data_IF_808304617046
#
_entry.id   IF_808304617046
#
_cell.length_a   1.000
_cell.length_b   1.000
_cell.length_c   1.000
_cell.angle_alpha   90.00
_cell.angle_beta   90.00
_cell.angle_gamma   90.00
#
_symmetry.space_group_name_H-M   'P 1'
#
loop_
_entity.id
_entity.type
_entity.pdbx_description
1 polymer ?
#
# COMPACT_ATOMS: atom_id res chain seq x y z
N UNK A 1 14.56 -3.86 -27.21
CA UNK A 1 13.51 -4.54 -26.58
C UNK A 1 12.44 -4.15 -27.41
N UNK A 2 11.80 -5.44 -27.53
CA UNK A 2 10.90 -5.80 -28.82
C UNK A 2 9.44 -5.21 -28.46
N UNK A 3 8.45 -4.84 -29.22
CA UNK A 3 6.96 -4.55 -29.03
C UNK A 3 6.13 -5.71 -27.64
N UNK A 4 7.06 -6.89 -27.94
CA UNK A 4 6.13 -7.72 -26.69
C UNK A 4 6.89 -7.59 -25.76
N UNK A 5 7.66 -7.17 -25.12
CA UNK A 5 7.97 -6.70 -23.75
C UNK A 5 7.39 -5.12 -23.31
N UNK A 6 6.92 -4.55 -24.06
CA UNK A 6 5.77 -3.05 -23.86
C UNK A 6 4.41 -3.53 -23.44
N UNK A 7 4.10 -4.48 -24.82
CA UNK A 7 2.53 -5.21 -24.38
C UNK A 7 2.56 -5.35 -22.67
N UNK A 8 3.53 -6.75 -22.63
CA UNK A 8 3.74 -7.28 -21.39
C UNK A 8 4.15 -6.57 -19.83
N UNK A 9 4.86 -5.93 -20.08
CA UNK A 9 4.83 -4.34 -19.29
C UNK A 9 3.60 -3.82 -18.76
N UNK A 10 2.71 -3.16 -19.50
CA UNK A 10 2.03 -2.40 -19.85
C UNK A 10 0.55 -3.13 -19.02
N UNK A 11 0.64 -4.48 -19.83
CA UNK A 11 -0.69 -5.12 -18.65
C UNK A 11 -0.27 -5.78 -17.41
N UNK A 12 0.73 -5.90 -17.06
CA UNK A 12 1.79 -6.27 -15.51
C UNK A 12 1.52 -4.69 -14.91
N UNK A 13 1.76 -3.81 -15.28
CA UNK A 13 1.40 -2.06 -14.69
C UNK A 13 0.17 -2.43 -14.65
N UNK A 14 -1.04 -2.49 -15.25
CA UNK A 14 -2.66 -2.06 -15.34
C UNK A 14 -2.91 -3.22 -14.11
N UNK A 15 -2.61 -4.57 -13.95
CA UNK A 15 -3.16 -5.37 -12.87
C UNK A 15 -2.14 -5.07 -11.22
N UNK A 16 -1.45 -4.49 -11.73
CA UNK A 16 -0.86 -4.01 -10.11
C UNK A 16 -0.98 -2.73 -9.61
N UNK A 17 -1.66 -1.67 -10.89
CA UNK A 17 -2.94 -0.87 -10.65
C UNK A 17 -3.85 -0.98 -9.60
N UNK A 18 -4.38 -1.91 -10.44
CA UNK A 18 -5.99 -2.51 -10.37
C UNK A 18 -6.04 -2.98 -8.85
N UNK A 19 -4.63 -4.02 -8.62
CA UNK A 19 -4.92 -4.83 -7.28
C UNK A 19 -4.69 -3.47 -6.21
N UNK A 20 -3.98 -2.55 -5.78
CA UNK A 20 -3.79 -1.42 -5.04
C UNK A 20 -5.14 -0.56 -5.16
N UNK A 21 -5.68 -0.44 -5.99
CA UNK A 21 -6.79 0.51 -6.08
C UNK A 21 -8.20 -0.72 -5.33
N UNK A 22 -8.26 -1.80 -5.69
CA UNK A 22 -9.20 -2.57 -5.00
C UNK A 22 -9.02 -2.61 -3.31
N UNK A 23 -7.43 -3.32 -3.23
CA UNK A 23 -7.18 -3.18 -1.59
C UNK A 23 -7.07 -1.84 -0.73
N UNK A 24 -7.33 -0.53 -1.77
CA UNK A 24 -7.75 1.05 -0.88
C UNK A 24 -8.72 0.50 -0.74
N UNK A 25 -10.05 0.23 -1.56
CA UNK A 25 -11.17 0.58 -1.49
C UNK A 25 -11.33 -0.41 -0.15
N UNK A 26 -11.35 -1.65 -0.35
CA UNK A 26 -11.58 -2.63 0.75
C UNK A 26 -10.92 -2.31 2.16
N UNK A 27 -9.94 -1.40 2.52
CA UNK A 27 -9.54 -1.31 3.66
C UNK A 27 -9.70 0.33 3.79
N UNK A 28 -10.54 1.01 2.85
CA UNK A 28 -11.48 2.19 3.48
C UNK A 28 -12.95 2.12 3.69
N UNK A 29 -13.41 0.69 3.79
CA UNK A 29 -14.74 0.33 3.99
C UNK A 29 -14.12 0.25 5.67
N UNK A 30 -13.28 -0.68 5.91
CA UNK A 30 -12.92 -0.94 6.95
C UNK A 30 -12.86 0.32 7.92
N UNK A 31 -12.02 1.26 7.57
CA UNK A 31 -11.31 2.16 8.40
C UNK A 31 -12.78 3.02 8.72
N UNK A 32 -13.55 2.98 7.57
CA UNK A 32 -15.19 3.52 7.52
C UNK A 32 -15.83 2.84 9.07
N UNK A 33 -15.93 1.93 8.92
CA UNK A 33 -16.39 0.75 9.54
C UNK A 33 -15.94 1.26 10.95
N UNK A 34 -14.65 0.68 11.75
CA UNK A 34 -14.13 1.13 12.45
C UNK A 34 -14.14 2.54 12.99
N UNK A 35 -14.05 4.05 12.42
CA UNK A 35 -14.28 5.12 12.82
C UNK A 35 -15.64 5.43 13.60
N UNK A 36 -16.77 4.43 12.52
CA UNK A 36 -17.95 4.45 12.83
C UNK A 36 -18.15 4.41 14.46
N UNK A 37 -17.46 3.54 14.77
CA UNK A 37 -18.16 2.07 16.35
C UNK A 37 -16.89 2.75 17.02
N UNK A 38 -15.82 3.85 16.86
CA UNK A 38 -14.89 4.69 17.61
C UNK A 38 -15.49 5.62 18.67
N UNK A 39 -14.92 5.56 20.21
CA UNK A 39 -15.36 6.64 20.54
C UNK A 39 -14.50 8.12 20.18
N UNK A 40 -15.29 9.59 20.18
CA UNK A 40 -14.48 10.34 20.01
C UNK A 40 -13.42 10.78 20.42
N UNK A 41 -12.48 11.36 20.23
CA UNK A 41 -11.74 12.10 20.82
C UNK A 41 -10.15 11.06 21.06
N UNK A 42 -9.44 11.32 22.17
CA UNK A 42 -8.13 10.49 22.37
C UNK A 42 -7.87 8.98 22.20
N UNK A 43 -9.18 8.59 22.39
CA UNK A 43 -9.30 7.37 22.60
C UNK A 43 -9.65 6.71 20.83
N UNK A 44 -10.66 6.85 20.51
CA UNK A 44 -10.46 7.02 18.66
C UNK A 44 -9.20 7.11 18.10
N UNK A 45 -8.27 8.15 18.69
CA UNK A 45 -7.00 8.47 16.98
C UNK A 45 -5.71 7.52 18.12
N UNK A 46 -6.15 6.68 18.92
CA UNK A 46 -5.41 5.64 19.81
C UNK A 46 -5.70 4.62 18.73
N UNK A 47 -6.77 4.23 18.39
CA UNK A 47 -6.89 2.85 17.74
C UNK A 47 -6.62 3.01 16.28
N UNK A 48 -6.79 4.32 15.62
CA UNK A 48 -6.55 4.69 14.19
C UNK A 48 -4.70 4.33 14.38
N UNK A 49 -4.14 5.21 15.10
CA UNK A 49 -2.80 5.01 15.38
C UNK A 49 -2.51 3.29 15.46
N UNK A 50 -2.47 2.88 15.97
CA UNK A 50 -2.55 1.15 16.16
C UNK A 50 -2.67 0.72 15.07
N UNK A 51 -4.04 0.81 14.12
CA UNK A 51 -4.62 0.19 13.21
C UNK A 51 -3.32 0.27 11.76
N UNK A 52 -3.00 1.64 12.04
CA UNK A 52 -1.97 1.81 10.77
C UNK A 52 -0.80 1.85 10.90
N UNK A 53 -0.02 1.83 12.34
CA UNK A 53 1.33 1.81 12.53
C UNK A 53 1.57 0.57 12.06
N UNK A 54 1.08 -0.40 12.69
CA UNK A 54 1.62 -1.85 11.84
C UNK A 54 1.79 -1.69 10.49
N UNK A 55 1.03 -1.57 9.47
CA UNK A 55 0.91 -1.42 8.16
C UNK A 55 1.62 -0.37 7.30
N UNK A 56 1.59 0.56 8.12
CA UNK A 56 3.05 1.18 7.41
C UNK A 56 4.13 0.89 7.65
N UNK A 57 4.59 0.74 9.08
CA UNK A 57 5.73 -0.76 9.31
C UNK A 57 6.14 -1.32 8.58
N UNK A 58 5.24 -2.30 8.17
CA UNK A 58 5.40 -3.58 7.01
C UNK A 58 5.86 -2.57 5.65
N UNK A 59 5.02 -1.87 5.09
CA UNK A 59 5.00 -0.73 3.60
C UNK A 59 6.80 -0.07 3.76
N UNK A 60 7.05 0.00 5.05
CA UNK A 60 8.50 0.75 5.18
C UNK A 60 9.58 -0.28 4.61
N UNK A 61 9.73 -1.67 5.69
CA UNK A 61 10.08 -2.76 5.37
C UNK A 61 10.59 -3.45 4.36
N UNK A 62 9.41 -3.13 3.43
CA UNK A 62 9.40 -4.15 2.24
C UNK A 62 9.73 -2.65 1.00
N UNK A 63 9.51 -1.39 1.50
CA UNK A 63 10.53 -0.84 0.64
C UNK A 63 11.87 -0.50 1.16
N UNK A 64 12.57 -1.01 2.01
CA UNK A 64 13.98 -1.06 2.25
C UNK A 64 14.50 -1.99 1.86
N UNK A 65 13.98 -3.17 2.03
CA UNK A 65 14.20 -4.54 0.71
C UNK A 65 14.16 -4.58 -0.62
N UNK A 66 13.38 -3.77 -1.24
CA UNK A 66 13.11 -3.42 -2.29
C UNK A 66 14.18 -2.48 -2.54
N UNK A 67 14.77 -1.05 -2.10
CA UNK A 67 15.83 -0.48 -1.87
C UNK A 67 17.16 -1.52 -1.79
N UNK A 68 17.31 -1.97 -0.81
CA UNK A 68 18.79 -3.05 -0.75
C UNK A 68 18.66 -4.02 -1.99
N UNK A 69 17.27 -4.64 -2.51
CA UNK A 69 18.01 -5.64 -3.72
C UNK A 69 18.16 -4.72 -5.24
N UNK A 70 17.73 -3.48 -5.17
CA UNK A 70 18.04 -2.46 -6.07
C UNK A 70 19.26 -1.89 -6.29
N UNK A 71 20.32 -1.72 -5.17
CA UNK A 71 21.52 -1.29 -5.12
C UNK A 71 22.32 -2.34 -5.52
N UNK A 72 21.84 -3.62 -5.82
CA UNK A 72 22.80 -5.07 -6.21
C UNK A 72 22.80 -5.12 -7.44
N UNK A 73 21.98 -4.70 -8.45
CA UNK A 73 21.33 -4.75 -9.88
C UNK A 73 23.05 -4.19 -10.53
N UNK A 74 23.53 -3.59 -10.44
CA UNK A 74 24.96 -3.19 -10.84
C UNK A 74 26.23 -4.01 -10.71
N UNK A 75 26.01 -4.71 -9.88
CA UNK A 75 27.13 -5.56 -9.14
C UNK A 75 26.97 -7.09 -10.17
N UNK A 76 25.43 -7.10 -10.57
CA UNK A 76 25.78 -8.62 -11.32
C UNK A 76 26.90 -8.68 -12.87
N UNK A 77 27.27 -9.58 -12.87
CA UNK A 77 28.57 -9.86 -13.92
C UNK A 77 27.59 -10.18 -15.55
N UNK A 78 26.48 -10.50 -15.45
CA UNK A 78 25.44 -10.72 -16.96
C UNK A 78 24.70 -9.79 -16.89
N UNK A 79 23.93 -9.69 -18.52
CA UNK A 79 22.63 -9.31 -18.54
C UNK A 79 21.09 -9.61 -17.58
N UNK A 80 21.55 -10.70 -18.13
CA UNK A 80 20.37 -11.85 -17.61
C UNK A 80 20.40 -11.79 -16.04
N UNK A 81 21.20 -11.85 -14.96
CA UNK A 81 21.50 -11.55 -13.85
C UNK A 81 20.83 -10.57 -13.79
N UNK A 82 21.41 -9.46 -14.06
CA UNK A 82 20.66 -8.14 -14.02
C UNK A 82 18.83 -7.92 -14.15
N UNK A 83 18.48 -8.81 -15.10
CA UNK A 83 17.19 -8.33 -15.36
C UNK A 83 16.44 -9.60 -14.21
N UNK A 84 16.98 -10.51 -13.58
CA UNK A 84 16.66 -11.16 -12.84
C UNK A 84 16.12 -10.23 -11.14
N UNK A 85 17.75 -9.42 -10.62
CA UNK A 85 17.61 -8.53 -9.47
C UNK A 85 16.51 -7.81 -9.83
N UNK A 86 16.17 -6.98 -11.18
CA UNK A 86 15.33 -5.70 -11.88
C UNK A 86 13.76 -6.59 -11.49
N UNK A 87 13.45 -7.67 -11.70
CA UNK A 87 12.37 -8.68 -11.47
C UNK A 87 11.96 -8.85 -9.94
N UNK A 88 13.24 -8.99 -9.08
CA UNK A 88 13.10 -9.06 -7.74
C UNK A 88 12.34 -7.47 -7.25
N UNK A 89 13.35 -6.62 -7.58
CA UNK A 89 12.78 -5.69 -6.84
C UNK A 89 11.67 -4.73 -7.30
N UNK A 90 11.31 -5.25 -8.69
CA UNK A 90 9.86 -5.14 -8.89
C UNK A 90 8.80 -6.11 -8.55
N UNK A 91 9.16 -6.51 -7.69
CA UNK A 91 7.86 -7.92 -7.22
C UNK A 91 8.00 -6.48 -5.15
N UNK A 92 9.61 -6.86 -5.16
CA UNK A 92 9.08 -6.14 -3.73
C UNK A 92 8.76 -4.86 -3.91
N UNK A 93 8.32 -4.04 -4.46
CA UNK A 93 8.25 -2.99 -4.71
C UNK A 93 7.01 -2.60 -4.78
N UNK A 94 6.04 -3.97 -5.79
CA UNK A 94 4.66 -3.95 -5.75
C UNK A 94 3.91 -4.49 -4.20
N UNK A 95 5.14 -4.96 -3.56
CA UNK A 95 4.26 -5.85 -2.12
C UNK A 95 4.19 -4.31 -1.46
N UNK A 96 5.36 -3.67 -1.27
CA UNK A 96 5.32 -2.63 -0.67
C UNK A 96 4.03 -1.36 -0.77
N UNK A 97 3.80 -1.50 -2.34
CA UNK A 97 2.99 -0.35 -2.69
C UNK A 97 1.48 -1.22 -2.32
N UNK A 98 1.19 -1.92 -1.91
CA UNK A 98 -0.10 -2.82 -1.90
C UNK A 98 -0.05 -2.89 -0.54
N UNK A 99 0.75 -2.86 0.70
CA UNK A 99 0.76 -2.12 1.60
C UNK A 99 0.40 -1.21 2.28
N UNK A 100 1.08 0.19 1.42
CA UNK A 100 0.80 1.67 1.43
C UNK A 100 -0.84 1.73 1.25
N UNK A 101 -1.16 1.04 -0.29
CA UNK A 101 -2.22 1.18 -0.77
C UNK A 101 -3.57 0.69 0.53
N UNK A 102 -3.40 -0.28 1.27
CA UNK A 102 -4.15 -0.52 2.60
C UNK A 102 -3.78 0.88 3.63
N UNK A 103 -3.18 1.15 4.24
CA UNK A 103 -2.62 1.87 5.00
C UNK A 103 -3.84 3.34 4.42
N UNK A 104 -3.43 3.63 3.28
CA UNK A 104 -4.01 4.93 3.12
C UNK A 104 -5.06 4.60 2.69
N UNK A 105 -6.06 3.75 2.67
CA UNK A 105 -7.55 3.22 2.40
C UNK A 105 -7.84 3.62 3.55
N UNK A 106 -7.34 2.90 4.77
CA UNK A 106 -7.51 2.81 6.21
C UNK A 106 -7.84 4.31 6.84
N UNK A 107 -6.63 4.89 6.36
CA UNK A 107 -6.62 6.53 7.33
C UNK A 107 -8.01 7.24 6.21
N UNK A 108 -7.68 6.84 5.30
CA UNK A 108 -9.33 7.66 4.50
C UNK A 108 -10.73 7.73 4.94
N UNK A 109 -10.75 6.19 4.89
CA UNK A 109 -11.65 5.56 5.60
C UNK A 109 -12.38 5.93 6.76
N UNK A 110 -11.54 5.92 7.63
CA UNK A 110 -11.42 6.16 9.58
C UNK A 110 -11.84 8.26 9.16
N UNK A 111 -11.22 8.70 8.40
CA UNK A 111 -11.42 10.15 8.37
C UNK A 111 -13.01 10.17 7.92
N UNK A 112 -13.25 9.56 6.80
CA UNK A 112 -14.77 10.04 6.91
C UNK A 112 -15.77 9.23 7.46
N UNK A 113 -15.29 8.15 8.21
CA UNK A 113 -16.23 7.90 9.55
C UNK A 113 -16.21 8.91 10.37
N UNK A 114 -15.42 9.33 10.84
CA UNK A 114 -15.33 10.78 12.12
C UNK A 114 -16.10 11.38 11.75
N UNK A 115 -16.20 12.00 10.45
CA UNK A 115 -16.54 13.06 10.28
C UNK A 115 -18.36 12.42 10.24
N UNK A 116 -18.91 11.49 9.86
CA UNK A 116 -20.03 10.78 9.57
C UNK A 116 -20.93 10.84 10.94
N UNK A 117 -19.70 9.80 12.16
CA UNK A 117 -19.97 9.87 13.70
C UNK A 117 -20.51 10.94 13.86
N UNK A 118 -19.69 11.94 14.14
CA UNK A 118 -19.85 13.10 14.34
C UNK A 118 -20.69 13.94 13.78
N UNK A 119 -21.09 14.63 12.68
CA UNK A 119 -22.22 14.86 11.97
C UNK A 119 -23.70 14.24 12.72
N UNK A 120 -23.51 13.15 13.21
CA UNK A 120 -24.83 12.70 13.87
C UNK A 120 -25.39 12.47 15.28
N UNK A 121 -23.95 13.53 15.89
CA UNK A 121 -24.35 14.15 17.20
C UNK A 121 -24.89 15.10 17.52
N UNK A 122 -25.30 16.16 16.31
CA UNK A 122 -25.44 17.22 16.40
C UNK A 122 -26.83 17.48 16.47
N UNK A 123 -27.94 16.66 17.05
CA UNK A 123 -29.35 17.11 17.48
C UNK A 123 -29.66 16.87 18.23
#
# INVERSE_FOLDING_TARGET
MGKESWAKYGMEKGKGTAMKSEAFMEAKEEGFAAAISAPPGPAGDQILKNAVDSIWSEARKLTDEARKISLTVNNQKSKEEREAVLDLTRIAARKAGLQAAIAAGWEQGWKEGVLKRDSGKSD
#
